data_IF_111888742988
#
_entry.id   IF_111888742988
#
_cell.length_a   1.000
_cell.length_b   1.000
_cell.length_c   1.000
_cell.angle_alpha   90.00
_cell.angle_beta   90.00
_cell.angle_gamma   90.00
#
_symmetry.space_group_name_H-M   'P 1'
#
loop_
_entity.id
_entity.type
_entity.pdbx_description
1 polymer ?
#
# COMPACT_ATOMS: atom_id res chain seq x y z
N UNK A 1 4.76 7.04 14.92
CA UNK A 1 5.11 8.62 15.04
C UNK A 1 4.20 9.31 14.07
N UNK A 2 3.55 10.44 13.99
CA UNK A 2 2.85 11.30 13.58
C UNK A 2 4.33 12.13 12.96
N UNK A 3 4.30 12.77 11.48
CA UNK A 3 4.77 13.79 10.79
C UNK A 3 3.65 14.47 10.15
N UNK A 4 3.67 16.14 10.22
CA UNK A 4 2.93 16.87 9.35
C UNK A 4 3.36 17.05 8.11
N UNK A 5 2.80 17.21 6.86
CA UNK A 5 2.88 17.39 5.35
C UNK A 5 4.43 18.03 5.18
N UNK A 6 4.81 19.27 5.94
CA UNK A 6 5.23 19.82 5.97
C UNK A 6 7.24 19.64 7.07
N UNK A 7 6.78 18.94 7.58
CA UNK A 7 7.94 18.08 8.88
C UNK A 7 9.05 17.45 8.21
N UNK A 8 9.40 18.36 7.30
CA UNK A 8 10.96 17.54 6.43
C UNK A 8 11.98 16.92 7.41
N UNK A 9 12.35 18.24 8.10
CA UNK A 9 13.70 18.02 9.03
C UNK A 9 13.34 17.03 9.90
N UNK A 10 12.39 16.97 10.84
CA UNK A 10 11.99 15.86 11.56
C UNK A 10 12.28 14.24 10.93
N UNK A 11 11.72 14.46 9.56
CA UNK A 11 11.47 13.12 9.02
C UNK A 11 12.83 12.76 8.30
N UNK A 12 13.77 13.73 8.32
CA UNK A 12 15.28 13.18 7.95
C UNK A 12 15.73 12.99 9.21
N UNK A 13 15.97 12.93 10.29
CA UNK A 13 15.89 12.34 11.78
C UNK A 13 15.11 11.35 11.74
N UNK A 14 14.20 11.02 10.94
CA UNK A 14 13.53 9.56 11.95
C UNK A 14 14.55 8.60 11.72
N UNK A 15 14.06 7.52 12.58
CA UNK A 15 14.75 5.99 12.58
C UNK A 15 13.94 5.34 11.41
N UNK A 16 15.09 4.71 10.99
CA UNK A 16 14.22 3.28 10.02
C UNK A 16 13.12 3.13 10.30
N UNK A 17 11.99 2.80 9.45
CA UNK A 17 11.39 2.03 9.66
C UNK A 17 10.46 1.31 8.82
N UNK A 18 9.78 0.19 9.46
CA UNK A 18 9.04 -0.56 8.23
C UNK A 18 7.95 -0.22 7.02
N UNK A 19 7.33 0.52 7.44
CA UNK A 19 6.28 1.16 6.58
C UNK A 19 5.90 3.09 6.89
N UNK A 20 5.42 3.79 6.21
CA UNK A 20 4.95 5.11 5.84
C UNK A 20 3.38 5.06 5.30
N UNK A 21 3.11 5.56 6.45
CA UNK A 21 1.25 5.75 5.91
C UNK A 21 1.46 7.25 5.23
N UNK A 22 1.09 7.46 4.27
CA UNK A 22 0.82 8.92 3.54
C UNK A 22 -0.68 8.64 3.40
N UNK A 23 -1.43 9.74 3.95
CA UNK A 23 -2.81 9.71 4.25
C UNK A 23 -3.31 11.06 3.89
N UNK A 24 -2.32 12.05 3.84
CA UNK A 24 -2.52 13.59 3.40
C UNK A 24 -1.36 13.81 2.08
N UNK A 25 -1.84 15.06 1.51
CA UNK A 25 -0.77 15.65 0.54
C UNK A 25 0.58 16.02 1.38
N UNK A 26 1.68 15.64 0.98
CA UNK A 26 3.00 16.00 0.86
C UNK A 26 3.61 17.48 0.07
N UNK A 27 3.95 18.32 0.90
CA UNK A 27 5.30 18.92 0.15
C UNK A 27 5.87 18.08 -0.48
N UNK A 28 6.53 18.85 -1.38
CA UNK A 28 7.24 18.35 -2.29
C UNK A 28 9.07 17.80 -1.59
N UNK A 29 9.31 18.34 -0.71
CA UNK A 29 10.46 18.18 -0.07
C UNK A 29 10.08 16.48 1.06
N UNK A 30 9.07 16.80 1.36
CA UNK A 30 8.92 15.20 2.48
C UNK A 30 8.44 14.59 1.38
N UNK A 31 7.65 14.58 -0.23
CA UNK A 31 7.20 12.99 -1.21
C UNK A 31 8.85 12.76 -1.08
N UNK A 32 9.96 13.66 -1.65
CA UNK A 32 10.95 13.29 -2.33
C UNK A 32 11.57 12.13 -0.76
N UNK A 33 11.74 12.41 0.37
CA UNK A 33 12.11 11.87 1.39
C UNK A 33 11.78 10.94 1.10
N UNK A 34 10.18 10.70 1.44
CA UNK A 34 9.37 9.52 1.12
C UNK A 34 9.96 8.20 -0.14
N UNK A 35 10.36 9.01 -0.62
CA UNK A 35 10.91 8.46 -2.35
C UNK A 35 12.12 7.72 -1.88
N UNK A 36 13.02 8.65 -1.55
CA UNK A 36 14.12 8.13 -1.16
C UNK A 36 14.26 7.02 0.10
N UNK A 37 13.20 7.66 0.85
CA UNK A 37 13.44 5.94 1.95
C UNK A 37 12.82 5.18 1.10
N UNK A 38 11.88 4.56 0.98
CA UNK A 38 11.26 3.75 -0.06
C UNK A 38 12.70 3.01 -0.85
N UNK A 39 12.99 4.03 -1.89
CA UNK A 39 14.06 3.47 -2.90
C UNK A 39 15.11 2.54 -1.69
N UNK A 40 15.78 2.92 -0.69
CA UNK A 40 16.14 2.14 0.57
C UNK A 40 16.05 0.98 1.17
N UNK A 41 14.74 1.22 0.72
CA UNK A 41 13.81 -0.36 1.35
C UNK A 41 12.77 -0.36 2.06
N UNK A 42 12.36 0.79 2.47
CA UNK A 42 11.42 1.09 3.35
C UNK A 42 10.04 0.99 2.93
N UNK A 43 8.78 0.72 2.89
CA UNK A 43 7.78 0.77 2.26
C UNK A 43 6.50 2.17 2.22
N UNK A 44 6.15 2.34 1.38
CA UNK A 44 4.74 3.42 1.55
C UNK A 44 3.46 2.77 1.54
N UNK A 45 2.79 3.39 2.19
CA UNK A 45 0.98 2.99 1.95
C UNK A 45 0.49 3.91 2.15
N UNK A 46 -0.04 4.15 0.50
CA UNK A 46 -0.70 5.49 0.47
C UNK A 46 -2.43 5.23 -0.28
N UNK A 47 -3.11 5.46 0.58
CA UNK A 47 -4.98 5.54 0.51
C UNK A 47 -4.78 6.65 -0.26
N UNK A 48 -5.96 6.68 -1.29
CA UNK A 48 -6.10 7.90 -2.24
C UNK A 48 -7.76 8.29 -1.05
N UNK A 49 -6.89 9.11 -0.13
CA UNK A 49 -8.40 10.49 0.59
C UNK A 49 -8.88 11.10 -0.18
N UNK A 50 -8.22 11.55 -1.48
CA UNK A 50 -9.36 12.17 -2.12
C UNK A 50 -8.04 13.21 -3.43
N UNK A 51 -8.63 13.71 -4.66
CA UNK A 51 -7.88 14.28 -5.73
C UNK A 51 -6.71 15.04 -4.97
N UNK A 52 -6.79 15.88 -4.10
CA UNK A 52 -5.83 16.99 -3.78
C UNK A 52 -4.57 15.94 -3.41
N UNK A 53 -4.42 14.67 -3.68
CA UNK A 53 -3.37 13.83 -3.24
C UNK A 53 -2.46 13.58 -4.73
N UNK A 54 -3.24 14.36 -5.98
CA UNK A 54 -2.54 13.75 -6.92
C UNK A 54 -1.05 14.28 -7.09
N UNK A 55 -0.55 15.75 -6.12
CA UNK A 55 0.84 16.29 -6.76
C UNK A 55 1.30 15.12 -5.63
N UNK A 56 1.11 14.84 -4.58
CA UNK A 56 1.77 13.86 -3.82
C UNK A 56 2.26 12.45 -4.61
N UNK A 57 1.31 11.94 -5.57
CA UNK A 57 1.02 10.93 -6.21
C UNK A 57 2.14 10.81 -7.30
N UNK A 58 2.02 12.02 -8.20
CA UNK A 58 3.09 12.62 -9.05
C UNK A 58 3.99 12.58 -8.71
N UNK A 59 4.77 13.11 -7.45
CA UNK A 59 5.41 12.89 -7.02
C UNK A 59 6.57 11.41 -6.66
N UNK A 60 5.71 10.92 -5.75
CA UNK A 60 6.15 9.82 -5.23
C UNK A 60 6.25 8.57 -6.83
N UNK A 61 5.27 8.78 -7.66
CA UNK A 61 5.71 8.03 -8.88
C UNK A 61 5.18 9.09 -10.34
N UNK A 62 7.02 9.33 -10.55
CA UNK A 62 7.21 10.34 -11.24
C UNK A 62 7.02 10.29 -13.18
N UNK A 63 5.39 10.32 -13.05
CA UNK A 63 4.64 9.91 -14.70
C UNK A 63 3.86 11.76 -14.83
N UNK A 64 4.82 12.20 -15.47
CA UNK A 64 3.80 13.50 -15.82
C UNK A 64 2.36 13.73 -16.47
N UNK A 65 1.87 12.30 -16.86
CA UNK A 65 0.66 11.99 -17.55
C UNK A 65 -0.22 11.46 -16.38
N UNK A 66 0.35 11.12 -14.82
CA UNK A 66 -0.84 10.74 -14.23
C UNK A 66 -1.68 11.82 -13.49
N UNK A 67 -2.73 11.58 -13.96
CA UNK A 67 -4.05 12.12 -12.91
C UNK A 67 -4.75 11.51 -12.13
N UNK A 68 -5.27 12.10 -11.33
CA UNK A 68 -6.07 11.71 -10.37
C UNK A 68 -7.74 12.41 -10.24
N UNK A 69 -8.73 11.46 -10.74
CA UNK A 69 -10.20 11.71 -10.56
C UNK A 69 -10.89 10.92 -9.68
N UNK A 70 -12.19 11.32 -9.38
CA UNK A 70 -12.72 10.11 -8.88
C UNK A 70 -14.14 9.94 -9.51
N UNK A 71 -14.05 8.48 -8.94
CA UNK A 71 -14.95 7.16 -9.97
C UNK A 71 -16.40 7.75 -9.50
N UNK A 72 -17.22 8.16 -10.93
CA UNK A 72 -18.50 7.98 -10.99
C UNK A 72 -19.13 6.56 -10.71
N UNK A 73 -19.51 6.64 -9.25
CA UNK A 73 -20.79 5.69 -8.46
C UNK A 73 -21.62 5.54 -8.57
N UNK A 74 -22.64 4.69 -9.52
CA UNK A 74 -23.79 4.90 -8.98
C UNK A 74 -24.15 4.87 -7.34
N UNK A 75 -23.84 3.61 -6.76
CA UNK A 75 -24.46 3.22 -5.53
C UNK A 75 -22.48 2.74 -5.22
N UNK A 76 -22.36 1.58 -5.31
CA UNK A 76 -20.82 1.04 -4.35
C UNK A 76 -20.01 0.63 -5.96
N UNK A 77 -18.71 0.10 -5.56
CA UNK A 77 -17.89 -0.76 -6.61
C UNK A 77 -17.52 -1.60 -5.17
N UNK A 78 -16.96 -3.15 -5.66
CA UNK A 78 -16.75 -4.34 -5.21
C UNK A 78 -15.36 -5.14 -5.99
N UNK A 79 -14.64 -5.18 -4.88
CA UNK A 79 -13.73 -6.16 -5.19
C UNK A 79 -14.05 -7.25 -6.31
N UNK A 80 -13.39 -7.17 -7.59
CA UNK A 80 -14.24 -8.53 -8.42
C UNK A 80 -13.03 -8.69 -9.12
N UNK A 81 -12.15 -8.38 -9.18
CA UNK A 81 -10.40 -9.22 -9.75
C UNK A 81 -9.49 -9.48 -8.71
N UNK A 82 -9.14 -9.91 -7.94
CA UNK A 82 -8.33 -10.45 -7.20
C UNK A 82 -7.03 -11.24 -7.44
N UNK A 83 -6.20 -11.07 -7.95
CA UNK A 83 -4.59 -11.93 -7.85
C UNK A 83 -4.14 -12.48 -6.12
N UNK A 84 -4.73 -14.10 -5.90
CA UNK A 84 -4.56 -14.47 -4.83
C UNK A 84 -2.95 -15.37 -5.12
N UNK A 85 -1.81 -14.65 -6.04
CA UNK A 85 -0.77 -15.15 -6.21
C UNK A 85 -0.15 -14.42 -5.85
N UNK A 86 -0.07 -12.98 -5.82
CA UNK A 86 0.48 -12.02 -5.43
C UNK A 86 0.47 -12.09 -3.60
N UNK A 87 1.75 -11.49 -3.52
CA UNK A 87 1.87 -11.92 -2.33
C UNK A 87 0.86 -10.87 -1.28
N UNK A 88 0.48 -9.42 -1.58
CA UNK A 88 -0.42 -9.13 -1.27
C UNK A 88 -1.87 -9.82 -0.62
N UNK A 89 -2.12 -10.40 -1.46
CA UNK A 89 -3.62 -11.23 -1.60
C UNK A 89 -2.98 -12.95 -1.12
N UNK A 90 -2.09 -13.33 -1.22
CA UNK A 90 -1.52 -14.90 -1.04
C UNK A 90 -2.32 -15.14 0.66
N UNK A 91 -2.23 -14.45 1.55
CA UNK A 91 -3.00 -14.97 2.72
C UNK A 91 -4.67 -15.35 2.53
N UNK A 92 -4.77 -15.12 1.56
CA UNK A 92 -6.53 -15.17 1.39
C UNK A 92 -6.93 -16.38 0.36
N UNK A 93 -5.56 -17.01 -0.12
CA UNK A 93 -5.87 -17.58 -1.64
C UNK A 93 -6.76 -18.84 -1.07
N UNK A 94 -6.74 -19.33 0.18
CA UNK A 94 -7.82 -20.52 0.88
C UNK A 94 -9.28 -19.86 0.50
N UNK A 95 -9.77 -20.62 -0.18
CA UNK A 95 -11.39 -20.79 -0.26
C UNK A 95 -12.64 -20.23 0.41
N UNK A 96 -11.87 -20.58 1.90
CA UNK A 96 -13.10 -19.66 2.95
C UNK A 96 -12.51 -18.65 3.71
N UNK A 97 -11.45 -17.98 2.84
CA UNK A 97 -11.05 -15.85 3.12
C UNK A 97 -11.17 -15.15 2.52
N UNK A 98 -10.91 -16.35 0.73
CA UNK A 98 -11.30 -15.34 -0.38
C UNK A 98 -12.36 -14.38 -0.71
N UNK A 99 -13.60 -14.56 0.17
CA UNK A 99 -14.59 -13.69 0.13
C UNK A 99 -14.75 -12.34 0.32
N UNK A 100 -14.28 -11.07 -0.48
CA UNK A 100 -14.25 -10.20 -0.46
C UNK A 100 -15.40 -9.32 -0.75
N UNK A 101 -16.62 -9.85 -1.56
CA UNK A 101 -18.10 -9.49 -1.90
C UNK A 101 -18.77 -8.39 -0.94
N UNK A 102 -18.19 -8.76 0.06
CA UNK A 102 -19.02 -7.93 1.34
C UNK A 102 -18.40 -6.84 1.36
N UNK A 103 -17.31 -6.09 1.19
CA UNK A 103 -16.39 -4.93 1.43
C UNK A 103 -16.88 -4.27 -0.02
N UNK A 104 -18.22 -3.03 0.63
CA UNK A 104 -18.41 -2.19 0.00
C UNK A 104 -17.52 -0.49 -0.23
N UNK A 105 -17.28 -0.31 -1.68
CA UNK A 105 -16.66 0.90 -1.65
C UNK A 105 -17.09 2.00 -2.21
N UNK A 106 -17.68 2.95 -1.31
CA UNK A 106 -18.75 4.00 -1.90
C UNK A 106 -17.98 5.26 -2.68
N UNK A 107 -16.81 5.22 -2.27
CA UNK A 107 -15.82 6.17 -3.18
C UNK A 107 -14.30 5.54 -3.71
N UNK A 108 -14.16 5.96 -4.44
CA UNK A 108 -12.53 5.29 -5.16
C UNK A 108 -12.35 6.30 -6.28
N UNK A 109 -10.67 6.15 -6.77
CA UNK A 109 -10.26 6.98 -7.34
C UNK A 109 -10.02 6.58 -9.05
N UNK A 110 -9.86 7.34 -10.20
CA UNK A 110 -9.47 6.73 -10.98
C UNK A 110 -7.53 7.12 -11.24
N UNK A 111 -6.72 6.39 -11.58
CA UNK A 111 -5.44 6.62 -11.79
C UNK A 111 -5.18 6.59 -12.99
N UNK A 112 -4.66 7.37 -13.82
CA UNK A 112 -5.28 7.57 -15.57
C UNK A 112 -3.35 8.43 -15.46
N UNK A 113 -3.36 7.28 -16.21
CA UNK A 113 -1.55 7.97 -16.80
C UNK A 113 -0.71 7.02 -17.12
N UNK A 114 -0.46 6.27 -16.17
CA UNK A 114 0.52 4.97 -15.68
C UNK A 114 0.71 3.32 -17.07
N UNK A 115 1.52 3.08 -17.51
CA UNK A 115 0.99 2.55 -18.45
C UNK A 115 1.62 0.98 -17.33
N UNK A 116 -0.04 0.24 -16.79
CA UNK A 116 -0.06 -0.89 -16.29
C UNK A 116 0.76 -1.89 -16.83
N UNK A 117 1.05 -1.84 -17.69
CA UNK A 117 1.61 -3.51 -18.21
C UNK A 117 3.22 -3.12 -17.90
N UNK A 118 3.68 -2.34 -17.35
CA UNK A 118 5.52 -2.17 -17.19
C UNK A 118 5.47 -3.11 -16.19
N UNK A 119 6.56 -3.57 -15.63
CA UNK A 119 7.01 -4.97 -15.21
C UNK A 119 7.35 -4.23 -13.58
N UNK A 120 7.58 -2.88 -13.91
CA UNK A 120 8.20 -2.15 -12.43
C UNK A 120 6.62 -2.23 -11.82
N UNK A 121 5.39 -2.20 -11.25
CA UNK A 121 4.39 -2.09 -11.02
C UNK A 121 3.35 -3.37 -11.17
N UNK A 122 2.15 -3.71 -10.49
CA UNK A 122 1.11 -4.86 -10.53
C UNK A 122 0.41 -4.20 -9.96
N UNK A 123 -1.29 -4.76 -10.65
CA UNK A 123 -2.37 -4.02 -10.21
C UNK A 123 -2.71 -5.62 -9.72
N UNK A 124 -2.75 -6.15 -8.58
CA UNK A 124 -3.24 -7.10 -8.13
C UNK A 124 -4.61 -7.24 -7.40
N UNK A 125 -5.95 -6.03 -7.66
CA UNK A 125 -7.25 -6.55 -7.64
C UNK A 125 -7.63 -5.19 -8.57
N UNK A 126 -8.59 -5.62 -9.30
CA UNK A 126 -9.66 -4.47 -9.75
C UNK A 126 -10.70 -4.25 -9.30
N UNK A 127 -11.39 -3.29 -9.12
CA UNK A 127 -13.05 -3.26 -9.20
C UNK A 127 -14.09 -3.91 -9.94
N UNK A 128 -15.21 -3.89 -9.95
CA UNK A 128 -16.09 -4.44 -10.99
C UNK A 128 -16.29 -3.74 -11.68
N UNK A 129 -16.21 -2.48 -12.18
CA UNK A 129 -15.81 -1.03 -13.03
C UNK A 129 -14.55 -1.47 -13.76
N UNK A 130 -13.66 -2.40 -13.56
CA UNK A 130 -12.42 -2.90 -13.90
C UNK A 130 -11.36 -1.86 -13.63
N UNK A 131 -11.21 -0.78 -12.54
CA UNK A 131 -10.20 0.34 -12.53
C UNK A 131 -9.44 -0.46 -11.21
N UNK A 132 -8.16 0.00 -10.99
CA UNK A 132 -7.48 -0.90 -10.16
C UNK A 132 -7.69 0.04 -8.98
N UNK A 133 -7.84 -1.50 -7.68
CA UNK A 133 -8.40 -0.96 -6.57
C UNK A 133 -6.68 -0.88 -6.31
N UNK A 134 -5.78 -1.66 -5.88
CA UNK A 134 -4.47 -2.05 -5.18
C UNK A 134 -4.12 -1.29 -6.59
N UNK A 135 -2.42 -1.14 -6.46
CA UNK A 135 -1.58 -0.55 -7.09
C UNK A 135 -0.23 -1.18 -6.54
N UNK A 136 0.21 -1.87 -6.65
CA UNK A 136 1.95 -2.23 -5.84
C UNK A 136 2.97 -1.37 -7.11
N UNK A 137 4.04 -0.89 -6.46
CA UNK A 137 5.02 -0.86 -7.55
C UNK A 137 6.57 -0.68 -6.59
N UNK A 138 7.25 -1.61 -7.18
CA UNK A 138 8.73 -1.67 -6.88
C UNK A 138 9.65 -0.38 -6.95
N UNK A 139 10.10 0.06 -6.40
CA UNK A 139 10.99 1.58 -5.71
C UNK A 139 12.17 1.26 -5.16
N UNK A 140 12.95 1.11 -5.95
CA UNK A 140 14.65 0.35 -5.38
C UNK A 140 14.59 -1.12 -4.66
N UNK A 141 14.60 -0.94 -3.58
CA UNK A 141 14.48 -1.81 -2.55
C UNK A 141 12.83 -2.27 -2.15
N UNK A 142 12.42 -0.95 -2.28
CA UNK A 142 11.32 -0.68 -1.72
C UNK A 142 10.35 -1.08 -2.11
N UNK A 143 9.01 -1.07 -1.47
CA UNK A 143 7.71 -0.95 -2.59
C UNK A 143 6.64 0.01 -2.06
N UNK A 144 5.78 0.76 -3.32
CA UNK A 144 4.69 1.20 -2.61
C UNK A 144 3.72 0.90 -2.64
N UNK A 145 2.42 1.01 -2.28
CA UNK A 145 1.30 0.32 -1.91
C UNK A 145 0.27 1.34 -2.13
N UNK A 146 -0.47 1.30 -3.29
CA UNK A 146 -1.69 2.09 -3.49
C UNK A 146 -2.71 1.74 -3.22
N UNK A 147 -3.91 1.85 -2.33
CA UNK A 147 -5.32 1.80 -2.25
C UNK A 147 -5.88 3.37 -2.72
N UNK A 148 -6.56 2.73 -3.69
CA UNK A 148 -7.26 3.80 -4.76
C UNK A 148 -8.66 4.31 -4.34
N UNK A 149 -8.94 3.77 -3.26
CA UNK A 149 -9.87 4.33 -2.45
C UNK A 149 -9.42 4.62 -0.52
N UNK A 150 -10.00 5.31 0.23
CA UNK A 150 -9.61 5.65 1.27
C UNK A 150 -10.81 4.21 2.18
N UNK A 151 -9.77 4.03 3.53
CA UNK A 151 -10.65 3.08 4.29
C UNK A 151 -11.34 3.79 5.45
N UNK A 152 -11.39 4.81 5.00
CA UNK A 152 -12.52 5.77 6.21
C UNK A 152 -13.98 5.05 6.41
N UNK A 153 -15.12 5.20 7.25
CA UNK A 153 -15.98 3.84 6.99
C UNK A 153 -16.77 4.44 5.80
N UNK A 154 -16.91 5.93 6.06
CA UNK A 154 -17.77 6.45 4.88
C UNK A 154 -17.19 6.47 3.76
N UNK A 155 -16.16 6.08 3.38
CA UNK A 155 -15.56 5.78 1.86
C UNK A 155 -16.01 3.98 1.35
N UNK A 156 -15.58 3.71 2.70
CA UNK A 156 -15.35 1.96 2.61
C UNK A 156 -15.80 1.14 3.22
N UNK A 157 -15.70 -0.06 3.69
CA UNK A 157 -16.41 -1.19 4.42
C UNK A 157 -14.72 -1.50 5.09
N UNK A 158 -13.85 -1.54 4.35
CA UNK A 158 -12.34 -2.22 3.99
C UNK A 158 -11.85 -2.69 5.57
N UNK A 159 -11.93 -1.45 6.22
CA UNK A 159 -11.20 -1.38 7.48
C UNK A 159 -11.68 -1.85 8.65
N UNK A 160 -13.65 -1.83 8.31
CA UNK A 160 -14.43 -3.03 9.37
C UNK A 160 -13.99 -4.66 9.12
N UNK A 161 -13.77 -4.92 8.23
CA UNK A 161 -13.85 -5.60 7.73
C UNK A 161 -12.63 -7.07 7.93
N UNK A 162 -12.98 -8.14 8.12
CA UNK A 162 -11.64 -8.85 8.50
C UNK A 162 -10.80 -9.55 7.86
N UNK A 163 -10.60 -8.69 6.68
CA UNK A 163 -9.42 -8.54 5.44
C UNK A 163 -8.50 -7.57 5.89
N UNK A 164 -8.99 -6.88 6.65
CA UNK A 164 -7.88 -5.33 6.99
C UNK A 164 -6.70 -5.61 7.32
N UNK A 165 -6.55 -6.41 8.71
CA UNK A 165 -5.29 -6.77 9.35
C UNK A 165 -4.60 -7.21 8.94
N UNK A 166 -4.88 -8.78 7.92
CA UNK A 166 -3.98 -9.54 7.73
C UNK A 166 -3.36 -8.38 6.03
N UNK A 167 -4.44 -7.80 5.45
CA UNK A 167 -3.42 -6.88 4.16
C UNK A 167 -2.57 -5.99 5.14
N UNK A 168 -2.60 -5.59 6.27
CA UNK A 168 -1.86 -4.37 6.68
C UNK A 168 -0.30 -5.34 7.33
N UNK A 169 -0.35 -6.70 7.29
CA UNK A 169 0.03 -7.80 8.23
C UNK A 169 1.21 -8.02 6.92
N UNK A 170 0.80 -7.88 5.89
CA UNK A 170 1.41 -8.87 4.21
C UNK A 170 1.96 -7.56 4.22
N UNK A 171 1.44 -6.06 4.11
CA UNK A 171 2.65 -5.06 3.60
C UNK A 171 3.77 -4.94 4.48
N UNK A 172 3.66 -5.11 5.73
CA UNK A 172 4.47 -5.16 7.02
C UNK A 172 5.32 -6.17 6.57
N UNK A 173 5.26 -7.30 6.34
CA UNK A 173 6.50 -8.46 6.30
C UNK A 173 6.45 -8.63 4.22
N UNK A 174 6.54 -7.82 3.35
CA UNK A 174 6.76 -8.27 2.24
C UNK A 174 7.51 -7.36 1.97
N UNK A 175 8.91 -8.03 1.87
CA UNK A 175 10.23 -7.35 1.87
C UNK A 175 11.16 -7.64 3.00
N UNK A 176 10.66 -7.92 4.38
CA UNK A 176 11.42 -8.63 5.74
C UNK A 176 12.46 -9.71 5.42
N UNK A 177 12.65 -10.24 4.32
CA UNK A 177 13.41 -11.55 3.80
C UNK A 177 14.99 -11.30 4.12
N UNK A 178 15.48 -10.72 4.98
CA UNK A 178 16.27 -9.88 5.43
C UNK A 178 16.24 -9.98 7.07
N UNK A 179 15.10 -10.38 7.84
CA UNK A 179 15.02 -10.54 8.68
C UNK A 179 14.44 -11.77 9.25
N UNK A 180 15.09 -13.31 8.91
CA UNK A 180 14.90 -14.73 8.75
C UNK A 180 15.41 -14.53 10.35
N UNK A 181 14.41 -14.18 10.91
CA UNK A 181 13.70 -15.05 12.49
C UNK A 181 13.04 -16.06 11.88
N UNK A 182 13.64 -17.30 11.71
CA UNK A 182 13.27 -18.36 11.84
C UNK A 182 12.04 -18.50 12.99
N UNK A 183 10.52 -18.59 12.65
CA UNK A 183 9.70 -18.50 13.58
C UNK A 183 9.38 -19.57 14.30
N UNK A 184 10.03 -20.89 13.83
CA UNK A 184 9.78 -22.20 14.44
C UNK A 184 11.25 -22.64 14.83
N UNK A 185 11.51 -22.56 16.32
CA UNK A 185 12.41 -23.48 16.97
C UNK A 185 12.24 -24.42 17.39
N UNK A 186 12.42 -25.44 17.13
CA UNK A 186 12.72 -26.79 17.89
C UNK A 186 13.73 -26.65 19.33
N UNK A 187 13.35 -27.83 19.97
CA UNK A 187 13.50 -27.66 21.62
C UNK A 187 15.21 -28.07 21.45
N UNK A 188 15.83 -27.93 21.40
CA UNK A 188 17.69 -27.70 21.38
C UNK A 188 18.51 -26.75 20.22
N UNK A 189 17.51 -26.26 19.90
CA UNK A 189 18.13 -25.21 18.65
C UNK A 189 18.48 -23.63 19.39
N UNK A 190 20.09 -23.91 18.73
CA UNK A 190 20.99 -22.81 19.11
C UNK A 190 20.04 -21.42 18.61
N UNK A 191 19.78 -20.40 19.49
CA UNK A 191 19.13 -19.42 18.87
C UNK A 191 20.61 -18.46 19.19
N UNK A 192 20.80 -17.89 18.13
CA UNK A 192 22.14 -16.79 17.80
C UNK A 192 21.59 -15.21 18.49
N UNK A 193 22.56 -14.95 19.52
CA UNK A 193 22.22 -13.65 20.05
C UNK A 193 21.72 -12.28 19.26
N UNK A 194 22.40 -12.39 18.38
CA UNK A 194 22.37 -11.08 17.52
C UNK A 194 20.88 -10.65 16.59
N UNK A 195 19.88 -11.63 17.26
CA UNK A 195 18.82 -11.25 16.46
C UNK A 195 17.78 -10.11 17.17
N UNK A 196 18.54 -9.99 18.45
CA UNK A 196 17.89 -9.16 19.32
C UNK A 196 18.37 -7.71 19.60
N UNK A 197 19.24 -6.83 18.52
CA UNK A 197 19.62 -5.55 18.33
C UNK A 197 19.17 -4.65 17.44
#
# INVERSE_FOLDING_TARGET
>A
QLYGPDEASRMEQAPPTDLWLVHTPLSEKVADQCLERCRKGERLLIPIMGTEMQSTLQRLWPDPSLTLSEAALQDYALLASIDFQHPLFAPFADPRYNDFSKIHFWKHHLVIGPDWEDAAHSVPALFDNRQPAWIVKTQGRGKMFVLTSSWAPKDSQLALSTKFVPLLHTILEEGNTTRGLETQYNVGDKIESNAWK
#
